data_IF_984930111065
#
_entry.id   IF_984930111065
#
_cell.length_a   1.000
_cell.length_b   1.000
_cell.length_c   1.000
_cell.angle_alpha   90.00
_cell.angle_beta   90.00
_cell.angle_gamma   90.00
#
_symmetry.space_group_name_H-M   'P 1'
#
loop_
_entity.id
_entity.type
_entity.pdbx_description
1 polymer ?
#
# COMPACT_ATOMS: atom_id res chain seq x y z
N UNK A 1 -16.76 -9.51 4.11
CA UNK A 1 -15.61 -9.42 4.16
C UNK A 1 -15.72 -7.97 3.13
N UNK A 2 -15.11 -6.97 3.40
CA UNK A 2 -15.10 -5.53 2.43
C UNK A 2 -15.20 -5.76 0.84
N UNK A 3 -15.43 -4.88 -0.08
CA UNK A 3 -14.81 -5.37 -1.01
C UNK A 3 -13.69 -4.81 -1.41
N UNK A 4 -13.15 -3.60 -0.32
CA UNK A 4 -11.37 -3.65 -0.34
C UNK A 4 -10.81 -4.33 0.53
N UNK A 5 -11.22 -5.38 1.07
CA UNK A 5 -10.12 -6.74 1.60
C UNK A 5 -10.23 -7.62 0.55
N UNK A 6 -11.32 -7.89 -0.26
CA UNK A 6 -11.47 -8.59 -1.49
C UNK A 6 -10.74 -8.76 -2.54
N UNK A 7 -10.27 -7.49 -2.39
CA UNK A 7 -9.58 -6.81 -3.81
C UNK A 7 -7.95 -6.88 -3.60
N UNK A 8 -7.70 -6.43 -2.02
CA UNK A 8 -6.71 -6.85 -1.44
C UNK A 8 -6.06 -8.11 -1.86
N UNK A 9 -6.91 -8.67 -1.06
CA UNK A 9 -6.26 -10.12 -0.93
C UNK A 9 -5.96 -10.83 -2.85
N UNK A 10 -6.98 -10.07 -3.15
CA UNK A 10 -7.02 -10.63 -4.84
C UNK A 10 -5.43 -9.93 -5.31
N UNK A 11 -5.30 -8.88 -5.60
CA UNK A 11 -4.04 -8.35 -5.30
C UNK A 11 -2.93 -9.23 -4.78
N UNK A 12 -2.56 -9.03 -3.83
CA UNK A 12 -1.63 -9.95 -2.97
C UNK A 12 -1.17 -11.25 -3.90
N UNK A 13 -2.25 -12.33 -4.15
CA UNK A 13 -2.65 -13.36 -4.80
C UNK A 13 -1.94 -13.36 -6.03
N UNK A 14 -1.99 -12.44 -6.78
CA UNK A 14 -1.63 -11.88 -8.16
C UNK A 14 -0.27 -11.77 -8.20
N UNK A 15 0.23 -11.01 -7.00
CA UNK A 15 1.33 -10.46 -6.91
C UNK A 15 2.41 -11.68 -6.58
N UNK A 16 1.92 -12.46 -5.55
CA UNK A 16 2.87 -13.53 -5.45
C UNK A 16 2.75 -14.34 -6.16
N UNK A 17 1.80 -14.76 -7.39
CA UNK A 17 1.86 -16.15 -8.13
C UNK A 17 2.40 -15.47 -9.61
N UNK A 18 2.34 -14.39 -9.76
CA UNK A 18 2.40 -13.94 -11.22
C UNK A 18 3.21 -12.39 -11.03
N UNK A 19 4.06 -12.57 -9.97
CA UNK A 19 4.91 -10.79 -10.00
C UNK A 19 6.15 -11.13 -10.49
N UNK A 20 6.63 -9.95 -10.73
CA UNK A 20 8.14 -10.44 -11.45
C UNK A 20 9.31 -10.02 -9.94
N UNK A 21 10.08 -10.77 -9.87
CA UNK A 21 11.30 -10.76 -9.14
C UNK A 21 12.32 -9.39 -8.99
N UNK A 22 13.07 -9.28 -8.30
CA UNK A 22 14.06 -8.17 -8.35
C UNK A 22 15.44 -8.62 -8.01
N UNK A 23 15.43 -10.16 -7.86
CA UNK A 23 16.28 -10.73 -6.81
C UNK A 23 17.67 -10.80 -7.94
N UNK A 24 17.91 -10.65 -8.92
CA UNK A 24 19.22 -10.48 -9.79
C UNK A 24 19.77 -8.89 -10.05
N UNK A 25 19.12 -8.03 -9.17
CA UNK A 25 19.34 -6.74 -9.09
C UNK A 25 20.07 -5.99 -8.10
N UNK A 26 20.79 -5.42 -8.36
CA UNK A 26 21.55 -4.70 -7.14
C UNK A 26 20.42 -3.62 -6.33
N UNK A 27 19.69 -3.92 -5.65
CA UNK A 27 18.66 -3.44 -4.99
C UNK A 27 19.37 -2.29 -3.69
N UNK A 28 18.96 -1.26 -3.13
CA UNK A 28 19.30 0.17 -2.38
C UNK A 28 18.98 -0.75 -1.08
N UNK A 29 17.17 -0.86 -1.07
CA UNK A 29 16.73 -1.04 0.58
C UNK A 29 17.68 -2.46 1.14
N UNK A 30 17.88 -1.80 2.30
CA UNK A 30 18.16 -3.41 3.15
C UNK A 30 17.55 -3.95 4.42
N UNK A 31 17.66 -5.11 4.79
CA UNK A 31 16.81 -5.34 5.92
C UNK A 31 17.68 -4.46 7.69
N UNK A 32 17.19 -4.81 8.44
CA UNK A 32 17.79 -4.45 9.75
C UNK A 32 19.70 -5.79 10.22
N UNK A 33 19.10 -6.67 9.28
CA UNK A 33 20.40 -7.59 9.49
C UNK A 33 21.30 -7.24 8.43
N UNK A 34 21.54 -6.22 7.24
CA UNK A 34 21.98 -5.60 6.70
C UNK A 34 21.94 -6.72 5.00
N UNK A 35 20.90 -7.65 5.42
CA UNK A 35 20.81 -8.66 3.38
C UNK A 35 20.04 -7.58 2.59
N UNK A 36 20.15 -7.54 1.99
CA UNK A 36 19.54 -6.94 0.40
C UNK A 36 17.70 -7.29 1.01
N UNK A 37 16.74 -6.29 0.68
CA UNK A 37 15.37 -6.22 0.87
C UNK A 37 14.88 -6.17 -0.33
N UNK A 38 14.98 -7.55 -1.03
CA UNK A 38 13.58 -7.88 -2.53
C UNK A 38 12.09 -7.84 -2.48
N UNK A 39 11.75 -7.36 -3.39
CA UNK A 39 10.61 -7.58 -3.76
C UNK A 39 10.20 -8.45 -4.90
N UNK A 40 8.27 -8.69 -4.95
CA UNK A 40 7.72 -8.74 -5.95
C UNK A 40 6.65 -8.34 -6.38
N UNK A 41 6.78 -7.71 -7.59
CA UNK A 41 5.38 -6.34 -7.83
C UNK A 41 5.12 -7.06 -9.19
N UNK A 42 3.88 -6.67 -9.36
CA UNK A 42 3.10 -6.73 -10.58
C UNK A 42 2.79 -4.70 -10.98
N UNK A 43 2.63 -4.64 -12.28
CA UNK A 43 2.98 -3.63 -12.79
C UNK A 43 1.21 -3.79 -13.67
N UNK A 44 0.57 -1.95 -13.57
CA UNK A 44 -0.92 -1.69 -13.57
C UNK A 44 -2.24 -2.48 -13.22
N UNK A 45 -1.96 -2.56 -11.78
CA UNK A 45 -3.44 -2.71 -11.12
C UNK A 45 -4.16 -1.66 -11.30
N UNK A 46 -5.27 -1.86 -11.32
CA UNK A 46 -6.84 -0.84 -11.08
C UNK A 46 -7.87 -1.63 -10.12
N UNK A 47 -7.87 -0.84 -9.17
CA UNK A 47 -8.84 -1.17 -8.12
C UNK A 47 -9.69 0.31 -8.60
N UNK A 48 -10.85 -0.55 -8.39
CA UNK A 48 -12.60 0.42 -8.13
C UNK A 48 -13.45 0.55 -7.12
N UNK A 49 -14.02 1.07 -6.38
CA UNK A 49 -14.94 1.15 -5.64
C UNK A 49 -16.19 2.59 -5.47
N UNK A 50 -17.45 1.43 -5.34
CA UNK A 50 -18.66 2.42 -5.46
C UNK A 50 -18.38 3.13 -4.22
N UNK A 51 -18.26 4.65 -3.86
CA UNK A 51 -18.01 4.88 -2.76
C UNK A 51 -19.98 4.99 -1.93
N UNK A 52 -20.99 4.87 -2.57
CA UNK A 52 -22.24 4.97 -1.84
C UNK A 52 -22.45 3.59 -1.07
N UNK A 53 -21.50 2.42 -1.30
CA UNK A 53 -21.95 1.10 -1.38
C UNK A 53 -20.92 1.42 0.30
N UNK A 54 -19.38 1.48 0.29
CA UNK A 54 -18.41 1.42 1.31
C UNK A 54 -17.40 2.39 1.26
N UNK A 55 -17.44 2.53 2.58
CA UNK A 55 -15.88 3.29 2.42
C UNK A 55 -14.63 2.55 2.46
N UNK A 56 -14.08 2.54 1.49
CA UNK A 56 -12.54 1.74 0.94
C UNK A 56 -11.66 1.43 2.09
N UNK A 57 -11.29 1.34 3.22
CA UNK A 57 -10.89 0.43 4.50
C UNK A 57 -10.16 -0.58 4.64
N UNK A 58 -9.14 -1.25 4.91
CA UNK A 58 -9.14 -2.77 5.19
C UNK A 58 -9.75 -2.59 6.41
N UNK A 59 -10.54 -4.28 6.48
CA UNK A 59 -10.90 -5.01 7.63
C UNK A 59 -9.80 -5.91 8.73
N UNK A 60 -9.08 -6.48 7.96
CA UNK A 60 -7.93 -7.56 8.02
C UNK A 60 -7.33 -7.30 8.87
N UNK A 61 -7.30 -6.11 9.02
CA UNK A 61 -5.92 -5.29 10.55
C UNK A 61 -6.50 -4.23 10.51
N UNK A 62 -6.45 -3.48 11.97
CA UNK A 62 -6.45 -2.38 12.19
C UNK A 62 -5.49 -0.92 11.33
N UNK A 63 -6.64 -0.17 11.01
CA UNK A 63 -5.29 0.78 10.04
C UNK A 63 -5.67 2.24 10.92
N UNK A 64 -4.50 2.60 11.15
CA UNK A 64 -4.51 3.90 11.92
C UNK A 64 -5.06 5.19 10.79
N UNK A 65 -6.06 4.82 10.68
CA UNK A 65 -6.40 6.45 9.65
C UNK A 65 -6.60 7.73 10.50
N UNK A 66 -6.67 8.06 11.44
CA UNK A 66 -6.50 9.08 12.24
C UNK A 66 -5.07 9.94 11.73
N UNK A 67 -4.18 9.30 11.52
CA UNK A 67 -2.72 9.83 11.34
C UNK A 67 -2.84 9.90 9.51
N UNK A 68 -3.59 8.80 8.99
CA UNK A 68 -3.71 9.36 7.50
C UNK A 68 -4.70 10.69 7.05
N UNK A 69 -5.57 11.39 8.17
CA UNK A 69 -6.04 12.68 8.09
C UNK A 69 -4.99 13.22 8.28
N UNK A 70 -4.33 13.65 9.14
CA UNK A 70 -3.83 14.80 9.91
C UNK A 70 -2.74 14.87 8.59
N UNK A 71 -1.51 13.48 7.66
CA UNK A 71 -1.23 14.08 6.66
C UNK A 71 -2.22 14.74 5.41
N UNK A 72 -3.07 14.09 5.56
CA UNK A 72 -4.01 14.47 4.32
C UNK A 72 -3.95 16.12 4.28
N UNK A 73 -4.65 16.76 5.68
CA UNK A 73 -4.61 18.20 6.10
C UNK A 73 -3.21 18.63 6.07
N UNK A 74 -2.23 18.33 6.10
CA UNK A 74 -1.13 19.14 5.96
C UNK A 74 -0.45 19.20 4.67
N UNK A 75 -0.44 18.31 3.67
CA UNK A 75 -0.46 18.32 2.43
C UNK A 75 -2.03 19.57 1.83
N UNK A 76 -3.04 19.11 1.88
CA UNK A 76 -3.63 20.03 1.16
C UNK A 76 -4.18 21.12 1.93
N UNK A 77 -4.43 21.33 3.22
CA UNK A 77 -5.17 22.14 3.92
C UNK A 77 -4.03 23.35 4.12
N UNK A 78 -3.08 22.78 5.20
CA UNK A 78 -2.01 23.68 5.68
C UNK A 78 -1.05 23.90 4.50
N UNK A 79 -0.80 23.20 3.08
CA UNK A 79 0.08 23.18 2.29
C UNK A 79 1.70 23.62 2.49
N UNK A 80 1.58 22.95 3.23
CA UNK A 80 2.96 22.79 4.21
C UNK A 80 4.15 21.90 3.79
N UNK A 81 5.54 22.52 3.69
CA UNK A 81 6.92 21.21 3.63
C UNK A 81 7.49 21.04 5.01
N UNK A 82 7.15 21.46 6.39
CA UNK A 82 7.30 21.83 7.36
C UNK A 82 6.76 20.60 7.75
N UNK A 83 7.91 19.85 8.90
CA UNK A 83 7.99 18.13 9.60
C UNK A 83 8.77 18.96 11.03
N UNK A 84 8.34 20.03 11.02
CA UNK A 84 9.15 20.06 12.40
C UNK A 84 7.71 20.99 13.58
#
# INVERSE_FOLDING_TARGET
MSRADALFLQNCRDILDHGVWDTDLPVRPHWEDGTPAHTVKKFGIVNRYDLQEEFPILTLRRTYWKTAVDELLWIWQKKSNNTT
#
